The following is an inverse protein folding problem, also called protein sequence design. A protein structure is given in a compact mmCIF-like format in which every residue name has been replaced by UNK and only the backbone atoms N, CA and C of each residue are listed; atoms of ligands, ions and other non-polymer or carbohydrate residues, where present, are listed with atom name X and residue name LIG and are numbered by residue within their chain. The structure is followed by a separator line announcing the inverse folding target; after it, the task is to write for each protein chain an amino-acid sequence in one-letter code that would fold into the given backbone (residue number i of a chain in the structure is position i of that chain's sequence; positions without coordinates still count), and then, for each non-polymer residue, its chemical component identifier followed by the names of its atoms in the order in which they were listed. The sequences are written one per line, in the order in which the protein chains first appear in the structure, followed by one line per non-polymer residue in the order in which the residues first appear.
data_IF_618533337786
#
_entry.id   IF_618533337786
#
_cell.length_a   1.000
_cell.length_b   1.000
_cell.length_c   1.000
_cell.angle_alpha   90.00
_cell.angle_beta   90.00
_cell.angle_gamma   90.00
#
_symmetry.space_group_name_H-M   'P 1'
#
loop_
_entity.id
_entity.type
_entity.pdbx_description
1 polymer ?
#
# COMPACT_ATOMS: atom_id res chain seq x y z
N UNK A 1 -6.52 -25.54 16.82
CA UNK A 1 -5.95 -24.35 16.88
C UNK A 1 -6.75 -23.33 15.92
N UNK A 2 -8.08 -23.86 14.90
CA UNK A 2 -8.58 -23.61 14.02
C UNK A 2 -9.76 -22.04 14.81
N UNK A 3 -10.28 -23.21 15.46
CA UNK A 3 -11.37 -22.58 16.29
C UNK A 3 -11.66 -21.27 17.21
N UNK A 4 -10.20 -21.54 17.52
CA UNK A 4 -9.48 -20.24 19.27
C UNK A 4 -9.08 -18.82 17.34
N UNK A 5 -8.59 -19.13 16.50
CA UNK A 5 -8.24 -18.37 15.99
C UNK A 5 -9.23 -17.44 15.19
N UNK A 6 -10.76 -17.94 14.63
CA UNK A 6 -11.87 -17.41 14.15
C UNK A 6 -12.46 -16.84 15.49
N UNK A 7 -12.83 -17.31 16.62
CA UNK A 7 -13.04 -16.65 17.67
C UNK A 7 -12.02 -14.93 17.83
N UNK A 8 -10.92 -15.03 17.76
CA UNK A 8 -9.89 -13.66 17.19
C UNK A 8 -10.04 -12.71 16.67
N UNK A 9 -10.15 -13.65 15.52
CA UNK A 9 -10.92 -12.16 14.56
C UNK A 9 -12.20 -12.09 14.60
N UNK A 10 -13.06 -12.00 15.24
CA UNK A 10 -14.19 -10.92 15.71
C UNK A 10 -13.85 -10.80 17.02
N UNK A 11 -12.74 -10.58 17.62
CA UNK A 11 -12.92 -9.40 18.36
C UNK A 11 -11.85 -8.25 17.82
N UNK A 12 -11.02 -8.52 17.25
CA UNK A 12 -10.02 -7.21 15.83
C UNK A 12 -10.99 -6.42 15.36
N UNK A 13 -12.16 -6.02 15.48
CA UNK A 13 -12.85 -5.27 14.88
C UNK A 13 -12.53 -4.44 13.70
N UNK A 14 -11.27 -4.09 13.04
CA UNK A 14 -10.64 -3.91 12.27
C UNK A 14 -10.19 -4.39 11.19
N UNK A 15 -10.71 -4.65 9.74
CA UNK A 15 -10.50 -4.93 8.69
C UNK A 15 -9.07 -5.19 8.14
N UNK A 16 -7.97 -6.68 7.96
CA UNK A 16 -6.77 -6.81 7.39
C UNK A 16 -6.79 -5.63 6.74
N UNK A 17 -7.23 -4.92 5.63
CA UNK A 17 -7.29 -4.47 4.60
C UNK A 17 -7.03 -2.61 5.54
N UNK A 18 -7.55 -2.30 6.80
CA UNK A 18 -7.19 -1.08 7.14
C UNK A 18 -5.71 -1.11 7.61
N UNK A 19 -5.26 -2.37 8.06
CA UNK A 19 -3.84 -2.28 8.75
C UNK A 19 -2.70 -2.47 7.76
N UNK A 20 -3.28 -3.20 6.99
CA UNK A 20 -2.08 -3.08 5.96
C UNK A 20 -1.91 -2.43 4.52
N UNK A 21 -2.74 -0.99 4.58
CA UNK A 21 -3.01 0.18 3.46
C UNK A 21 -1.99 1.11 4.31
N UNK A 22 -1.68 1.40 4.92
CA UNK A 22 -0.52 2.40 5.72
C UNK A 22 0.67 1.91 5.45
N UNK A 23 0.85 0.80 6.31
CA UNK A 23 1.79 0.11 5.89
C UNK A 23 2.53 0.09 4.39
N UNK A 24 1.54 -0.14 2.89
CA UNK A 24 2.48 -0.87 1.78
C UNK A 24 2.74 0.92 1.43
N UNK A 25 1.51 2.09 1.37
CA UNK A 25 1.63 3.36 0.90
C UNK A 25 3.19 3.52 1.44
N UNK A 26 3.41 3.44 2.75
CA UNK A 26 4.99 3.98 3.57
C UNK A 26 6.29 2.97 3.19
N UNK A 27 6.14 1.91 3.00
CA UNK A 27 7.28 1.00 2.43
C UNK A 27 7.98 0.60 1.03
N UNK A 28 6.60 0.77 0.26
CA UNK A 28 6.78 0.59 -1.24
C UNK A 28 7.42 1.86 -1.78
N UNK A 29 6.86 2.94 -1.66
CA UNK A 29 7.89 4.27 -1.94
C UNK A 29 9.33 4.64 -1.62
N UNK A 30 9.35 4.25 -0.18
CA UNK A 30 10.89 4.62 -0.05
C UNK A 30 12.09 4.12 -0.63
N UNK A 31 11.99 2.79 -1.21
CA UNK A 31 13.25 2.48 -1.81
C UNK A 31 13.60 3.02 -3.18
N UNK A 32 12.23 3.88 -3.76
CA UNK A 32 12.22 4.56 -4.83
C UNK A 32 13.12 6.17 -4.54
N UNK A 33 12.47 6.27 -4.15
CA UNK A 33 13.07 7.61 -3.16
C UNK A 33 14.46 7.57 -2.89
N UNK A 34 14.92 6.52 -2.05
CA UNK A 34 16.03 5.95 -1.78
C UNK A 34 17.50 6.30 -2.97
N UNK A 35 16.54 5.38 -3.93
CA UNK A 35 17.46 5.19 -5.57
C UNK A 35 17.28 6.72 -5.92
N UNK A 36 16.67 7.30 -5.79
CA UNK A 36 16.75 8.39 -6.73
C UNK A 36 17.27 9.56 -6.35
N UNK A 37 17.60 9.50 -5.02
CA UNK A 37 18.64 10.80 -3.85
C UNK A 37 19.53 10.37 -4.25
N UNK A 38 19.65 8.64 -4.28
CA UNK A 38 21.41 8.07 -4.29
C UNK A 38 21.80 8.94 -5.74
N UNK A 39 21.22 8.50 -6.60
CA UNK A 39 21.86 8.42 -7.60
C UNK A 39 21.86 10.15 -8.21
N UNK A 40 21.16 10.81 -7.84
CA UNK A 40 21.37 12.21 -7.60
C UNK A 40 22.77 12.60 -6.88
N UNK A 41 22.80 12.08 -5.57
CA UNK A 41 24.09 12.81 -4.78
C UNK A 41 25.57 12.08 -5.77
N UNK A 42 25.16 10.84 -6.37
CA UNK A 42 27.09 10.71 -7.05
C UNK A 42 26.74 11.20 -8.32
N UNK A 43 25.81 12.97 -8.95
CA UNK A 43 26.40 13.74 -9.92
C UNK A 43 25.25 12.45 -10.84
N UNK A 44 24.71 11.39 -11.15
CA UNK A 44 24.05 10.56 -11.98
C UNK A 44 22.62 11.50 -12.42
N UNK A 45 22.35 12.47 -12.49
CA UNK A 45 21.27 13.24 -12.41
C UNK A 45 20.24 12.18 -13.63
N UNK A 46 20.25 11.91 -14.40
CA UNK A 46 19.70 10.89 -15.24
C UNK A 46 18.84 9.65 -14.86
N UNK A 47 19.74 9.36 -14.03
CA UNK A 47 19.46 7.96 -13.88
C UNK A 47 18.46 8.27 -12.18
N UNK A 48 18.57 9.44 -11.58
CA UNK A 48 18.24 9.65 -10.36
C UNK A 48 16.81 10.72 -10.53
N UNK A 49 16.58 11.30 -11.67
CA UNK A 49 15.14 11.64 -12.02
C UNK A 49 14.20 10.21 -12.71
N UNK A 50 14.90 9.29 -13.09
CA UNK A 50 14.18 7.66 -13.88
C UNK A 50 13.42 7.32 -12.30
N UNK A 51 14.07 7.40 -11.38
CA UNK A 51 13.82 6.74 -10.18
C UNK A 51 12.90 7.63 -9.42
N UNK A 52 13.14 9.08 -9.26
CA UNK A 52 12.15 9.74 -8.32
C UNK A 52 11.02 10.00 -9.28
N UNK A 53 11.16 9.54 -10.62
CA UNK A 53 9.19 10.20 -11.80
C UNK A 53 8.89 8.79 -10.95
N UNK A 54 9.63 7.65 -11.36
CA UNK A 54 8.60 5.99 -10.81
C UNK A 54 8.59 6.32 -9.20
N UNK A 55 8.95 6.78 -8.44
CA UNK A 55 8.25 6.76 -6.88
C UNK A 55 6.85 8.07 -7.10
N UNK A 56 7.03 9.12 -7.62
CA UNK A 56 5.81 9.58 -7.66
C UNK A 56 4.83 9.15 -8.43
N UNK A 57 4.97 8.18 -9.73
CA UNK A 57 4.09 7.52 -10.22
C UNK A 57 3.56 6.60 -8.96
N UNK A 58 4.03 5.79 -8.27
CA UNK A 58 3.81 4.94 -7.55
C UNK A 58 3.12 5.44 -6.26
N UNK A 59 3.52 6.53 -5.87
CA UNK A 59 2.75 7.29 -4.67
C UNK A 59 1.11 7.80 -5.22
N UNK A 60 1.50 8.04 -6.36
CA UNK A 60 -0.33 8.47 -6.84
C UNK A 60 -0.84 7.00 -7.26
N UNK A 61 -0.20 6.27 -7.86
CA UNK A 61 -1.07 4.96 -8.40
C UNK A 61 -1.91 3.84 -7.14
N UNK A 62 -0.64 4.11 -6.00
CA UNK A 62 -0.84 2.90 -4.84
C UNK A 62 -2.01 3.27 -4.18
N UNK A 63 -2.52 4.61 -3.52
CA UNK A 63 -3.76 4.45 -2.82
C UNK A 63 -4.45 4.95 -4.00
N UNK A 64 -4.91 5.26 -5.51
CA UNK A 64 -6.08 4.77 -6.40
C UNK A 64 -6.93 3.19 -6.76
N UNK A 65 -5.22 2.40 -6.28
CA UNK A 65 -5.58 0.93 -6.40
C UNK A 65 -5.93 0.28 -5.11
N UNK A 66 -5.85 0.76 -3.91
CA UNK A 66 -6.34 0.75 -2.90
C UNK A 66 -7.77 0.76 -2.37
N UNK A 67 -8.18 1.96 -3.44
CA UNK A 67 -9.10 2.67 -3.00
C UNK A 67 -10.33 1.52 -3.94
N UNK A 68 -9.79 0.95 -5.31
CA UNK A 68 -10.22 0.39 -6.13
C UNK A 68 -10.28 -0.92 -5.61
N UNK A 69 -9.47 -1.83 -4.99
CA UNK A 69 -9.36 -2.85 -3.94
C UNK A 69 -10.29 -3.22 -3.10
N UNK A 70 -10.39 -2.09 -2.10
CA UNK A 70 -11.44 -1.67 -1.39
C UNK A 70 -13.24 -1.46 -1.83
N UNK A 71 -13.11 -0.64 -3.20
CA UNK A 71 -14.70 -0.32 -3.59
C UNK A 71 -15.20 -2.19 -4.22
N UNK A 72 -14.06 -2.88 -4.76
CA UNK A 72 -14.48 -4.58 -5.21
C UNK A 72 -14.79 -5.70 -4.29
N UNK A 73 -13.58 -5.07 -2.87
CA UNK A 73 -13.74 -6.26 -2.06
C UNK A 73 -15.11 -5.88 -1.11
N UNK A 74 -15.30 -4.51 -0.89
CA UNK A 74 -16.26 -4.15 0.13
C UNK A 74 -18.01 -5.09 -0.64
N UNK A 75 -18.01 -6.22 -0.14
CA UNK A 75 -19.05 -7.02 0.03
C UNK A 75 -20.30 -6.45 1.13
N UNK A 76 -20.49 -5.04 1.13
CA UNK A 76 -21.47 -4.86 2.02
C UNK A 76 -22.83 -3.85 1.48
N UNK A 77 -22.75 -4.77 0.10
CA UNK A 77 -24.29 -4.87 -0.59
C UNK A 77 -24.75 -6.39 -0.23
N UNK A 78 -24.58 -7.42 0.88
CA UNK A 78 -25.14 -8.55 0.84
C UNK A 78 -25.05 -9.11 2.50
N UNK A 79 -25.59 -8.53 3.30
CA UNK A 79 -26.26 -9.00 4.45
C UNK A 79 -27.36 -8.26 4.11
N UNK A 80 -28.65 -8.32 3.28
CA UNK A 80 -29.63 -9.43 3.14
C UNK A 80 -30.34 -9.21 4.49
N UNK A 81 -31.70 -8.68 4.57
CA UNK A 81 -32.61 -8.46 5.31
C UNK A 81 -32.53 -8.59 7.05
#
# INVERSE_FOLDING_TARGET
AGIMASLIKAKVGYPRITLTVPSIVIMVPGMFLYKGIYYLGLNDVNTGIMWLSKAIMLIAALPLGLIAARILTDKNFRKSS
#
